data_IF_561662092373
#
_entry.id   IF_561662092373
#
_cell.length_a   1.000
_cell.length_b   1.000
_cell.length_c   1.000
_cell.angle_alpha   90.00
_cell.angle_beta   90.00
_cell.angle_gamma   90.00
#
_symmetry.space_group_name_H-M   'P 1'
#
loop_
_entity.id
_entity.type
_entity.pdbx_description
1 polymer ?
#
# COMPACT_ATOMS: atom_id res chain seq x y z
N UNK A 1 -53.55 33.73 26.89
CA UNK A 1 -53.00 33.47 25.61
C UNK A 1 -51.51 32.91 25.16
N UNK A 2 -51.22 31.81 24.45
CA UNK A 2 -50.48 30.93 24.53
C UNK A 2 -49.46 30.93 23.49
N UNK A 3 -48.20 31.11 23.46
CA UNK A 3 -47.18 31.30 22.66
C UNK A 3 -45.82 30.07 22.66
N UNK A 4 -45.99 28.86 23.32
CA UNK A 4 -44.81 27.91 23.28
C UNK A 4 -44.43 27.79 21.76
N UNK A 5 -43.10 28.72 21.20
CA UNK A 5 -42.41 28.32 19.67
C UNK A 5 -41.76 27.11 20.57
N UNK A 6 -42.01 26.38 19.61
CA UNK A 6 -41.31 24.89 19.58
C UNK A 6 -39.78 25.26 18.59
N UNK A 7 -38.20 25.29 18.85
CA UNK A 7 -37.49 25.32 18.55
C UNK A 7 -37.35 23.69 18.02
N UNK A 8 -37.65 23.25 16.69
CA UNK A 8 -36.80 22.28 16.20
C UNK A 8 -35.26 22.45 15.59
N UNK A 9 -34.66 21.78 16.82
CA UNK A 9 -33.39 22.05 16.63
C UNK A 9 -32.99 20.34 15.83
N UNK A 10 -33.11 20.72 14.69
CA UNK A 10 -32.69 19.61 13.39
C UNK A 10 -31.45 19.58 13.73
N UNK A 11 -30.46 18.50 14.11
CA UNK A 11 -29.56 17.88 14.53
C UNK A 11 -29.01 17.26 12.80
N UNK A 12 -28.23 17.80 12.23
CA UNK A 12 -27.12 17.70 11.18
C UNK A 12 -26.26 16.59 11.35
N UNK A 13 -26.55 15.00 11.14
CA UNK A 13 -25.90 14.19 11.35
C UNK A 13 -25.22 14.35 10.16
N UNK A 14 -23.69 14.87 10.21
CA UNK A 14 -22.35 14.55 9.49
C UNK A 14 -22.39 13.16 9.89
N UNK A 15 -22.82 12.28 8.09
CA UNK A 15 -22.07 10.92 8.53
C UNK A 15 -21.33 11.51 7.82
N UNK A 16 -19.48 11.01 8.45
CA UNK A 16 -17.99 10.90 8.40
C UNK A 16 -18.27 9.80 7.50
N UNK A 17 -18.27 9.63 6.38
CA UNK A 17 -18.83 8.50 4.94
C UNK A 17 -17.06 8.34 5.64
N UNK A 18 -15.95 7.43 6.03
CA UNK A 18 -14.52 6.73 6.19
C UNK A 18 -14.65 6.28 4.57
N UNK A 19 -14.03 7.66 3.88
CA UNK A 19 -13.68 7.41 2.65
C UNK A 19 -12.59 5.70 3.24
N UNK A 20 -13.28 4.75 2.27
CA UNK A 20 -12.83 3.62 2.39
C UNK A 20 -11.42 3.89 1.66
N UNK A 21 -10.17 3.61 2.89
CA UNK A 21 -8.49 3.63 2.29
C UNK A 21 -9.00 2.53 1.13
N UNK A 22 -8.36 3.32 -0.29
CA UNK A 22 -8.20 2.40 -1.35
C UNK A 22 -6.62 1.31 -1.54
N UNK A 23 -7.24 0.60 -1.24
CA UNK A 23 -5.82 -0.74 -1.52
C UNK A 23 -5.49 -0.38 -2.77
N UNK A 24 -3.88 0.42 -2.56
CA UNK A 24 -3.46 0.58 -3.39
C UNK A 24 -2.38 -0.21 -4.13
N UNK A 25 -2.26 -1.18 -4.31
CA UNK A 25 -1.92 -2.70 -4.73
C UNK A 25 -3.01 -3.49 -5.97
N UNK A 26 -4.48 -3.07 -5.41
CA UNK A 26 -5.04 -3.37 -6.44
C UNK A 26 -5.61 -2.34 -7.82
N UNK A 27 -5.31 -0.72 -7.14
CA UNK A 27 -5.32 -0.18 -7.60
C UNK A 27 -4.25 0.05 -8.83
N UNK A 28 -3.26 -0.22 -8.45
CA UNK A 28 -1.90 -0.72 -9.38
C UNK A 28 -2.29 -1.30 -10.00
N UNK A 29 -3.00 -2.71 -9.53
CA UNK A 29 -2.80 -4.07 -10.50
C UNK A 29 -3.69 -3.67 -11.67
N UNK A 30 -4.86 -3.11 -11.12
CA UNK A 30 -6.30 -2.85 -11.48
C UNK A 30 -6.26 -1.83 -13.56
N UNK A 31 -4.68 -1.02 -12.48
CA UNK A 31 -4.92 0.15 -13.42
C UNK A 31 -3.61 0.52 -14.57
N UNK A 32 -2.61 0.22 -13.87
CA UNK A 32 -0.92 -0.02 -14.14
C UNK A 32 -0.21 -1.45 -14.59
N UNK A 33 -0.25 -2.47 -13.73
CA UNK A 33 0.03 -3.37 -13.42
C UNK A 33 0.06 -4.34 -14.99
N UNK A 34 -0.99 -4.26 -15.58
CA UNK A 34 -0.89 -4.86 -16.95
C UNK A 34 -0.17 -3.67 -17.92
N UNK A 35 0.13 -3.06 -17.93
CA UNK A 35 1.56 -2.55 -19.08
C UNK A 35 2.44 -1.90 -18.11
N UNK A 36 2.57 -2.38 -16.66
CA UNK A 36 4.28 -2.00 -16.18
C UNK A 36 4.50 -2.78 -15.21
N UNK A 37 4.29 -4.39 -15.64
CA UNK A 37 4.00 -5.54 -13.96
C UNK A 37 3.73 -5.15 -12.80
N UNK A 38 4.43 -5.82 -11.80
CA UNK A 38 4.70 -5.11 -10.59
C UNK A 38 4.80 -4.49 -9.62
N UNK A 39 4.36 -3.42 -8.96
CA UNK A 39 4.70 -2.26 -8.68
C UNK A 39 6.39 -1.60 -7.72
N UNK A 40 6.45 -3.05 -7.01
CA UNK A 40 8.44 -2.41 -6.58
C UNK A 40 8.83 -2.61 -7.90
N UNK A 41 8.82 -3.83 -8.78
CA UNK A 41 9.88 -3.74 -9.93
C UNK A 41 9.84 -2.46 -10.59
N UNK A 42 8.74 -2.08 -11.55
CA UNK A 42 8.71 -0.78 -11.61
C UNK A 42 9.35 0.25 -11.36
N UNK A 43 8.94 0.37 -9.65
CA UNK A 43 9.66 1.36 -8.75
C UNK A 43 11.07 1.48 -9.07
N UNK A 44 11.70 0.63 -8.80
CA UNK A 44 13.22 0.36 -8.61
C UNK A 44 14.02 0.57 -9.95
N UNK A 45 12.90 0.14 -11.28
CA UNK A 45 13.61 0.20 -12.50
C UNK A 45 13.00 1.31 -13.04
N UNK A 46 12.61 1.97 -13.25
CA UNK A 46 11.63 3.07 -13.99
C UNK A 46 12.10 4.23 -12.91
N UNK A 47 11.99 4.60 -11.61
CA UNK A 47 11.49 5.80 -11.21
C UNK A 47 13.30 6.26 -10.34
N UNK A 48 12.92 7.70 -10.00
CA UNK A 48 14.45 8.26 -9.08
C UNK A 48 13.55 8.50 -8.26
N UNK A 49 14.38 9.19 -7.03
CA UNK A 49 13.63 10.01 -6.24
C UNK A 49 14.76 11.08 -5.98
N UNK A 50 14.45 12.30 -6.00
CA UNK A 50 15.33 13.19 -5.97
C UNK A 50 14.38 14.53 -5.09
N UNK A 51 15.32 15.16 -3.97
CA UNK A 51 14.75 15.60 -2.83
C UNK A 51 13.42 15.69 -2.62
N UNK A 52 13.17 14.53 -2.41
CA UNK A 52 11.98 13.62 -2.31
C UNK A 52 10.69 14.03 -3.31
N UNK A 53 10.97 14.21 -4.11
CA UNK A 53 10.37 13.95 -5.39
C UNK A 53 10.51 12.72 -6.28
N UNK A 54 9.27 12.24 -7.47
CA UNK A 54 9.55 11.29 -8.16
C UNK A 54 9.24 11.66 -9.08
N UNK A 55 10.31 11.15 -9.89
CA UNK A 55 10.68 11.31 -11.27
C UNK A 55 10.44 10.02 -12.11
N UNK A 56 10.22 9.98 -13.22
CA UNK A 56 10.81 8.93 -14.51
C UNK A 56 12.25 8.83 -14.88
N UNK A 57 12.79 7.76 -14.49
CA UNK A 57 13.99 7.57 -14.59
C UNK A 57 14.19 8.41 -16.45
N UNK A 58 13.94 7.51 -17.14
CA UNK A 58 14.15 7.62 -18.82
C UNK A 58 13.88 8.97 -19.10
N UNK A 59 12.54 9.71 -18.47
CA UNK A 59 11.84 10.95 -19.24
C UNK A 59 12.30 12.09 -19.00
N UNK A 60 13.12 12.19 -17.45
CA UNK A 60 13.24 12.79 -16.43
C UNK A 60 11.89 13.71 -15.99
N UNK A 61 10.90 12.88 -16.29
CA UNK A 61 9.53 13.73 -16.11
C UNK A 61 9.20 13.59 -14.36
N UNK A 62 8.78 14.72 -13.84
CA UNK A 62 7.76 14.50 -12.27
C UNK A 62 6.71 13.56 -12.55
N UNK A 63 6.43 12.68 -11.62
CA UNK A 63 5.55 11.80 -11.84
C UNK A 63 4.40 12.04 -11.22
N UNK A 64 3.79 13.14 -10.58
CA UNK A 64 2.43 13.74 -10.16
C UNK A 64 2.19 14.55 -11.47
N UNK A 65 2.77 15.19 -11.98
CA UNK A 65 2.74 16.02 -13.13
C UNK A 65 2.34 14.99 -14.76
N UNK A 66 2.78 13.71 -14.42
CA UNK A 66 2.73 12.46 -15.50
C UNK A 66 1.40 12.31 -15.62
N UNK A 67 0.47 11.84 -13.91
CA UNK A 67 -0.12 11.13 -13.89
C UNK A 67 -1.48 12.39 -13.61
N UNK A 68 -1.37 13.47 -13.81
CA UNK A 68 -2.55 14.17 -14.12
C UNK A 68 -3.21 13.85 -15.42
N UNK A 69 -2.41 13.03 -16.62
CA UNK A 69 -2.55 13.28 -18.00
C UNK A 69 -2.37 11.64 -18.36
N UNK A 70 -1.65 10.93 -17.48
CA UNK A 70 -1.53 9.77 -17.95
C UNK A 70 -2.59 8.85 -17.55
N UNK A 71 -3.46 7.66 -18.13
CA UNK A 71 -4.46 6.64 -18.09
C UNK A 71 -5.80 7.54 -18.16
N UNK A 72 -5.63 8.67 -18.76
CA UNK A 72 -6.94 9.53 -18.55
C UNK A 72 -7.07 10.29 -17.21
N UNK A 73 -6.08 10.74 -16.19
CA UNK A 73 -5.94 11.47 -15.36
C UNK A 73 -6.51 10.87 -14.16
N UNK A 74 -5.70 10.82 -12.96
CA UNK A 74 -6.11 10.87 -11.56
C UNK A 74 -6.00 11.79 -10.63
N UNK A 75 -6.94 11.54 -9.71
CA UNK A 75 -6.77 12.80 -8.49
C UNK A 75 -5.69 12.93 -8.08
N UNK A 76 -5.33 14.10 -7.32
CA UNK A 76 -4.63 14.81 -6.55
C UNK A 76 -4.11 13.50 -5.50
N UNK A 77 -5.49 13.24 -4.65
CA UNK A 77 -5.29 12.49 -3.88
C UNK A 77 -4.86 10.67 -3.94
N UNK A 78 -4.99 10.24 -4.93
CA UNK A 78 -4.41 9.46 -5.93
C UNK A 78 -2.92 9.36 -6.27
N UNK A 79 -2.77 10.82 -6.58
CA UNK A 79 -1.72 10.76 -7.48
C UNK A 79 -0.29 10.55 -6.08
N UNK A 80 -0.88 11.32 -4.89
CA UNK A 80 -0.15 11.66 -3.84
C UNK A 80 0.04 9.94 -2.80
N UNK A 81 -1.15 9.20 -3.19
CA UNK A 81 -0.62 7.95 -2.35
C UNK A 81 -0.40 6.85 -3.08
N UNK A 82 -0.41 7.14 -4.39
CA UNK A 82 0.73 6.38 -5.61
C UNK A 82 2.57 6.73 -5.57
N UNK A 83 2.35 8.01 -5.09
CA UNK A 83 4.10 8.17 -5.19
C UNK A 83 4.13 7.93 -3.95
N UNK A 84 3.28 7.66 -2.87
CA UNK A 84 4.09 7.80 -1.34
C UNK A 84 3.99 6.07 -1.41
N UNK A 85 3.49 5.21 -1.81
CA UNK A 85 3.91 3.63 -2.14
C UNK A 85 5.07 3.51 -2.83
N UNK A 86 4.74 4.08 -4.20
CA UNK A 86 6.18 3.79 -5.36
C UNK A 86 7.68 4.40 -4.80
N UNK A 87 7.65 5.63 -3.92
CA UNK A 87 8.32 5.16 -2.79
C UNK A 87 9.32 4.68 -1.46
N UNK A 88 7.99 4.42 -1.08
CA UNK A 88 8.29 2.98 -0.28
C UNK A 88 8.62 1.75 -0.99
N UNK A 89 7.98 1.26 -1.94
CA UNK A 89 8.59 0.22 -2.64
C UNK A 89 9.99 0.56 -3.30
N UNK A 90 10.50 1.48 -3.59
CA UNK A 90 11.64 1.75 -4.00
C UNK A 90 12.81 1.71 -3.18
N UNK A 91 12.73 1.89 -1.37
CA UNK A 91 13.22 2.09 -0.62
C UNK A 91 13.27 0.34 -0.27
N UNK A 92 12.82 -0.49 -0.88
CA UNK A 92 12.72 -2.31 -0.70
C UNK A 92 13.51 -2.92 -1.25
N UNK A 93 14.17 -3.85 -0.79
CA UNK A 93 15.30 -5.10 -1.32
C UNK A 93 13.86 -6.15 -2.02
N UNK A 94 14.16 -6.90 -3.18
CA UNK A 94 13.75 -8.21 -3.71
C UNK A 94 13.63 -9.18 -2.56
N UNK A 95 13.69 -9.19 -1.39
CA UNK A 95 13.97 -10.54 -1.13
C UNK A 95 12.50 -11.40 -0.35
N UNK A 96 11.58 -10.23 -0.36
CA UNK A 96 10.39 -11.52 -0.87
C UNK A 96 9.89 -12.05 -1.82
N UNK A 97 10.71 -11.80 -3.55
CA UNK A 97 10.37 -12.15 -4.48
C UNK A 97 11.71 -13.29 -4.77
N UNK A 98 13.06 -13.30 -3.57
CA UNK A 98 14.20 -13.88 -3.40
C UNK A 98 13.60 -15.29 -2.71
N UNK A 99 12.90 -14.77 -1.47
CA UNK A 99 12.86 -16.24 -0.23
C UNK A 99 11.60 -16.48 -0.56
N UNK A 100 10.45 -16.06 -0.63
CA UNK A 100 8.89 -16.36 -0.82
C UNK A 100 8.27 -16.36 -2.43
N UNK A 101 8.58 -16.03 -3.28
CA UNK A 101 8.43 -16.38 -4.75
C UNK A 101 8.18 -17.48 -5.24
N UNK A 102 8.96 -18.90 -4.65
CA UNK A 102 8.76 -19.62 -5.47
C UNK A 102 7.33 -20.57 -5.04
N UNK A 103 6.70 -19.85 -3.91
CA UNK A 103 5.73 -20.57 -3.71
C UNK A 103 4.78 -19.59 -3.44
N UNK A 104 4.51 -18.37 -3.57
CA UNK A 104 3.56 -17.16 -3.10
C UNK A 104 3.78 -16.18 -4.42
N UNK A 105 2.65 -15.58 -5.02
CA UNK A 105 2.80 -14.88 -6.52
C UNK A 105 3.63 -13.29 -5.98
N UNK A 106 2.87 -12.89 -5.20
CA UNK A 106 3.36 -11.62 -4.51
C UNK A 106 3.26 -11.50 -3.04
N UNK A 107 3.66 -10.26 -2.40
CA UNK A 107 3.54 -9.64 -1.07
C UNK A 107 2.00 -8.87 -1.04
N UNK A 108 1.35 -8.53 -1.94
CA UNK A 108 0.31 -7.79 -1.57
C UNK A 108 -0.70 -9.06 -1.34
N UNK A 109 -0.47 -9.88 -2.40
CA UNK A 109 -1.59 -11.08 -1.78
C UNK A 109 -1.58 -11.88 -0.96
N UNK A 110 -0.37 -12.25 -0.35
CA UNK A 110 0.25 -12.58 0.65
C UNK A 110 -0.88 -12.42 2.29
N UNK A 111 -0.40 -10.70 2.28
CA UNK A 111 -0.85 -10.02 3.05
C UNK A 111 -2.52 -9.69 3.11
N UNK A 112 -3.14 -9.88 1.93
CA UNK A 112 -4.76 -9.93 1.67
C UNK A 112 -5.52 -10.84 2.51
N UNK A 113 -5.12 -12.75 1.99
CA UNK A 113 -5.36 -13.24 1.96
C UNK A 113 -5.01 -14.04 3.37
N UNK A 114 -3.99 -14.09 4.01
CA UNK A 114 -3.12 -14.85 5.11
C UNK A 114 -2.57 -14.20 6.16
N UNK A 115 -2.58 -12.49 6.49
CA UNK A 115 -2.00 -11.93 7.64
C UNK A 115 -3.02 -10.75 7.99
N UNK A 116 -2.75 -10.56 8.81
CA UNK A 116 -3.31 -9.32 9.27
C UNK A 116 -2.94 -8.47 10.70
N UNK A 117 -2.59 -7.13 10.81
CA UNK A 117 -2.48 -6.54 11.95
C UNK A 117 -2.83 -6.99 13.22
N UNK A 118 -2.52 -6.95 14.09
CA UNK A 118 -3.17 -7.26 15.75
C UNK A 118 -2.21 -6.57 16.70
N UNK A 119 -2.29 -5.92 17.33
CA UNK A 119 -1.77 -4.57 18.43
C UNK A 119 -0.48 -4.38 17.78
N UNK A 120 -0.68 -3.80 16.97
CA UNK A 120 0.74 -3.14 15.86
C UNK A 120 1.45 -4.80 15.22
N UNK A 121 1.26 -5.59 15.34
CA UNK A 121 2.49 -6.78 14.93
C UNK A 121 1.43 -7.64 13.70
N UNK A 122 2.04 -7.74 12.47
CA UNK A 122 1.68 -8.86 11.71
C UNK A 122 1.64 -10.33 12.20
N UNK A 123 0.39 -10.85 12.15
CA UNK A 123 -0.10 -12.42 12.52
C UNK A 123 -0.77 -13.05 11.65
N UNK A 124 -0.67 -14.74 11.37
CA UNK A 124 -1.37 -15.14 10.90
C UNK A 124 -2.69 -15.02 10.51
N UNK A 125 -3.80 -14.88 9.67
CA UNK A 125 -4.49 -14.93 9.72
C UNK A 125 -5.73 -15.75 10.69
N UNK A 126 -5.34 -17.24 9.97
CA UNK A 126 -5.85 -18.50 10.89
C UNK A 126 -5.31 -18.62 12.11
N UNK A 127 -3.82 -18.77 12.10
CA UNK A 127 -3.64 -19.17 13.41
C UNK A 127 -3.20 -18.63 14.44
N UNK A 128 -3.12 -16.85 14.30
CA UNK A 128 -2.96 -15.93 15.08
C UNK A 128 -1.27 -15.86 15.78
N UNK A 129 -0.74 -16.55 14.63
CA UNK A 129 1.24 -16.81 15.45
C UNK A 129 1.93 -15.55 14.25
N UNK A 130 2.97 -14.96 15.50
CA UNK A 130 3.15 -13.56 14.56
C UNK A 130 4.23 -14.43 13.29
N UNK A 131 4.47 -13.25 12.65
CA UNK A 131 4.46 -13.32 11.29
C UNK A 131 6.55 -13.70 11.43
N UNK A 132 7.22 -12.99 12.43
CA UNK A 132 8.72 -13.08 12.85
C UNK A 132 8.67 -14.21 13.85
N UNK A 133 8.07 -14.93 14.30
CA UNK A 133 8.19 -16.64 14.85
C UNK A 133 8.04 -17.45 13.45
N UNK A 134 7.23 -17.13 12.79
CA UNK A 134 6.78 -18.04 11.61
C UNK A 134 8.11 -17.81 10.70
N UNK A 135 8.31 -17.09 10.52
CA UNK A 135 9.53 -17.27 9.09
C UNK A 135 10.52 -17.37 9.42
N UNK A 136 11.00 -17.53 11.17
CA UNK A 136 12.38 -18.63 11.73
C UNK A 136 11.95 -20.04 11.05
N UNK A 137 11.13 -20.65 11.05
CA UNK A 137 10.93 -21.51 10.27
C UNK A 137 9.94 -21.99 9.13
N UNK A 138 9.94 -21.16 8.12
CA UNK A 138 9.63 -20.50 6.75
C UNK A 138 10.21 -19.69 5.73
N UNK A 139 10.44 -19.91 4.59
CA UNK A 139 10.80 -19.35 3.15
C UNK A 139 12.74 -19.24 3.46
N UNK A 140 13.14 -20.17 4.45
CA UNK A 140 14.49 -19.90 4.16
C UNK A 140 15.60 -18.81 4.30
N UNK A 141 14.93 -17.66 4.37
CA UNK A 141 15.67 -16.49 4.91
C UNK A 141 16.51 -16.56 5.87
N UNK A 142 17.52 -16.03 5.74
CA UNK A 142 18.09 -15.61 7.11
C UNK A 142 17.87 -14.26 8.01
N UNK A 143 18.78 -13.65 9.00
CA UNK A 143 18.13 -12.75 9.85
C UNK A 143 18.08 -11.40 9.07
N UNK A 144 18.48 -11.37 8.26
CA UNK A 144 18.50 -9.79 7.61
C UNK A 144 17.61 -9.87 6.84
N UNK A 145 17.52 -10.79 6.15
CA UNK A 145 16.38 -11.48 4.97
C UNK A 145 14.83 -11.33 5.71
N UNK A 146 15.16 -12.31 5.87
CA UNK A 146 13.40 -11.93 7.54
C UNK A 146 12.87 -10.69 7.56
N UNK A 147 14.02 -9.81 8.07
CA UNK A 147 14.08 -8.50 8.85
C UNK A 147 13.32 -7.75 7.71
N UNK A 148 13.86 -7.58 6.70
CA UNK A 148 13.84 -6.96 5.42
C UNK A 148 11.98 -7.33 5.31
N UNK A 149 11.90 -8.77 5.21
CA UNK A 149 11.09 -9.23 4.66
C UNK A 149 9.27 -8.31 5.26
N UNK A 150 9.58 -8.66 6.40
CA UNK A 150 8.58 -7.89 7.86
C UNK A 150 8.85 -6.97 7.27
N UNK A 151 9.83 -5.94 7.15
CA UNK A 151 9.50 -4.54 6.90
C UNK A 151 8.74 -4.09 5.89
N UNK A 152 8.88 -5.20 4.68
CA UNK A 152 8.15 -4.89 3.55
C UNK A 152 7.09 -5.46 3.62
N UNK A 153 6.06 -6.77 4.15
CA UNK A 153 4.97 -7.00 4.26
C UNK A 153 4.42 -5.94 5.56
N UNK A 154 4.87 -5.46 6.81
CA UNK A 154 4.32 -4.02 6.83
C UNK A 154 4.03 -2.54 6.65
N UNK A 155 4.84 -2.52 5.42
CA UNK A 155 4.36 -1.66 4.58
C UNK A 155 3.87 -1.66 3.78
N UNK A 156 3.23 -2.56 3.01
CA UNK A 156 2.64 -3.03 2.02
C UNK A 156 1.21 -3.80 2.93
N UNK A 157 0.96 -3.99 4.21
CA UNK A 157 -0.50 -4.00 4.60
C UNK A 157 -0.81 -2.24 5.03
N UNK A 158 -0.26 -2.07 5.49
CA UNK A 158 -0.29 0.18 5.31
C UNK A 158 -0.86 0.51 4.00
N UNK A 159 -0.08 -0.02 2.96
CA UNK A 159 -0.78 0.35 1.80
C UNK A 159 -2.00 -0.13 1.10
N UNK A 160 -2.17 -1.52 1.88
CA UNK A 160 -3.56 -2.04 1.56
C UNK A 160 -4.60 -1.28 1.94
N UNK A 161 -4.61 -1.19 3.91
CA UNK A 161 -5.18 -0.77 4.21
C UNK A 161 -5.19 0.86 4.50
N UNK A 162 -4.78 1.25 3.75
CA UNK A 162 -4.70 3.13 3.17
C UNK A 162 -5.31 3.80 4.10
N UNK A 163 -5.21 4.27 5.56
CA UNK A 163 -5.86 5.18 6.14
C UNK A 163 -5.68 6.61 6.10
#
# INVERSE_FOLDING_TARGET
MSTLSRLCVVALYIAVGSARASDLHALWDGQCGGCHGHAGDFARQALDLRDGVVFGRASGQKLDDFLVRHNGGYSPAQIAALADMLVGQMGRGPEFRTHCGGCHDNAAQLVRDWVVRRDGVLVGLASGQALTDFLHRHGGADEVSRTQIIESLNQIETEINHR
#
